data_IF_063793932927
#
_entry.id   IF_063793932927
#
_cell.length_a   1.000
_cell.length_b   1.000
_cell.length_c   1.000
_cell.angle_alpha   90.00
_cell.angle_beta   90.00
_cell.angle_gamma   90.00
#
_symmetry.space_group_name_H-M   'P 1'
#
loop_
_entity.id
_entity.type
_entity.pdbx_description
1 polymer ?
#
# COMPACT_ATOMS: atom_id res chain seq x y z
N UNK A 1 -37.11 -13.88 38.55
CA UNK A 1 -35.57 -13.35 39.55
C UNK A 1 -34.85 -14.37 38.95
N UNK A 2 -33.60 -13.30 38.30
CA UNK A 2 -32.52 -13.34 39.09
C UNK A 2 -32.32 -14.16 39.60
N UNK A 3 -30.83 -14.96 39.85
CA UNK A 3 -29.51 -14.36 39.81
C UNK A 3 -28.55 -14.70 39.17
N UNK A 4 -27.28 -14.39 38.32
CA UNK A 4 -25.84 -14.66 37.86
C UNK A 4 -25.21 -14.55 39.09
N UNK A 5 -23.86 -15.32 38.87
CA UNK A 5 -22.25 -14.91 39.91
C UNK A 5 -21.77 -16.56 39.73
N UNK A 6 -20.88 -16.20 38.90
CA UNK A 6 -19.42 -15.94 38.66
C UNK A 6 -18.84 -16.97 40.14
N UNK A 7 -17.88 -17.32 39.58
CA UNK A 7 -16.03 -17.49 39.84
C UNK A 7 -15.80 -19.13 39.77
N UNK A 8 -14.52 -19.43 39.08
CA UNK A 8 -13.10 -18.22 38.68
C UNK A 8 -12.52 -19.20 38.54
N UNK A 9 -10.96 -19.06 38.12
CA UNK A 9 -9.47 -19.28 38.52
C UNK A 9 -9.29 -20.48 38.20
N UNK A 10 -7.82 -21.19 37.54
CA UNK A 10 -6.43 -20.40 37.23
C UNK A 10 -6.13 -21.55 36.34
N UNK A 11 -5.08 -21.66 34.99
CA UNK A 11 -3.85 -21.32 35.49
C UNK A 11 -3.06 -21.14 33.96
N UNK A 12 -2.53 -19.75 33.78
CA UNK A 12 -0.96 -19.37 33.30
C UNK A 12 -0.42 -20.66 32.77
N UNK A 13 0.34 -20.47 31.68
CA UNK A 13 1.41 -20.69 31.29
C UNK A 13 2.48 -19.37 30.59
N UNK A 14 2.70 -18.68 30.84
CA UNK A 14 4.08 -17.68 30.48
C UNK A 14 5.38 -18.57 29.86
N UNK A 15 5.78 -17.91 29.18
CA UNK A 15 7.00 -18.00 28.65
C UNK A 15 7.24 -18.20 27.66
N UNK A 16 7.48 -16.96 26.47
CA UNK A 16 9.21 -16.75 25.89
C UNK A 16 9.39 -15.36 25.79
N UNK A 17 10.68 -14.95 27.10
CA UNK A 17 10.92 -13.85 27.19
C UNK A 17 11.88 -13.71 25.86
N UNK A 18 11.87 -12.69 25.55
CA UNK A 18 13.09 -11.67 25.74
C UNK A 18 14.23 -12.31 25.28
N UNK A 19 15.11 -12.48 24.01
CA UNK A 19 15.99 -12.15 23.64
C UNK A 19 16.20 -11.13 23.35
N UNK A 20 17.13 -10.36 24.12
CA UNK A 20 18.37 -9.99 24.82
C UNK A 20 19.39 -8.94 24.02
N UNK A 21 18.54 -7.89 24.78
CA UNK A 21 19.65 -6.35 24.61
C UNK A 21 20.96 -6.75 25.16
N UNK A 22 22.16 -6.38 24.47
CA UNK A 22 23.33 -6.98 25.03
C UNK A 22 24.52 -6.83 23.31
N UNK A 23 25.14 -5.73 23.99
CA UNK A 23 26.02 -5.54 22.74
C UNK A 23 27.49 -6.01 22.56
N UNK A 24 28.49 -6.35 21.78
CA UNK A 24 29.59 -6.82 21.38
C UNK A 24 29.73 -7.56 20.17
N UNK A 25 30.21 -6.55 19.29
CA UNK A 25 31.07 -6.72 17.65
C UNK A 25 30.99 -8.23 17.60
N UNK A 26 30.45 -8.31 16.09
CA UNK A 26 30.77 -9.41 15.31
C UNK A 26 30.19 -8.41 13.77
N UNK A 27 31.19 -8.15 13.07
CA UNK A 27 31.24 -8.09 11.60
C UNK A 27 30.11 -9.47 10.92
N UNK A 28 29.23 -9.56 10.39
CA UNK A 28 28.66 -9.79 8.89
C UNK A 28 27.73 -8.91 8.18
N UNK A 29 28.65 -8.59 7.18
CA UNK A 29 27.88 -8.03 5.78
C UNK A 29 27.17 -10.00 5.52
N UNK A 30 25.49 -9.28 5.01
CA UNK A 30 24.99 -10.16 4.19
C UNK A 30 23.29 -9.53 4.23
N UNK A 31 22.98 -9.19 3.03
CA UNK A 31 22.08 -9.31 2.40
C UNK A 31 20.91 -8.45 2.57
N UNK A 32 21.04 -7.23 2.16
CA UNK A 32 19.98 -6.43 1.54
C UNK A 32 19.22 -7.16 0.85
N UNK A 33 18.50 -7.88 1.02
CA UNK A 33 17.25 -8.68 0.47
C UNK A 33 17.01 -7.34 -0.84
N UNK A 34 17.79 -7.03 -1.94
CA UNK A 34 17.40 -6.38 -2.88
C UNK A 34 16.54 -7.03 -3.43
N UNK A 35 15.25 -7.17 -3.13
CA UNK A 35 14.00 -7.71 -4.89
C UNK A 35 14.37 -6.62 -5.99
N UNK A 36 15.18 -7.22 -6.57
CA UNK A 36 15.28 -7.00 -7.99
C UNK A 36 14.04 -7.53 -8.67
N UNK A 37 13.13 -7.53 -8.24
CA UNK A 37 11.99 -8.43 -9.26
C UNK A 37 12.32 -7.89 -10.84
N UNK A 38 13.60 -8.71 -10.96
CA UNK A 38 13.59 -8.76 -12.35
C UNK A 38 12.77 -9.47 -13.04
N UNK A 39 11.53 -9.56 -13.00
CA UNK A 39 10.88 -10.34 -14.04
C UNK A 39 10.65 -9.02 -15.22
N UNK A 40 11.55 -9.46 -15.99
CA UNK A 40 11.15 -8.50 -17.47
C UNK A 40 9.90 -9.45 -18.19
N UNK A 41 8.80 -9.31 -17.19
CA UNK A 41 7.44 -9.76 -18.40
C UNK A 41 7.41 -8.58 -19.37
N UNK A 42 7.10 -9.14 -20.41
CA UNK A 42 7.36 -8.30 -21.69
C UNK A 42 5.74 -7.23 -21.47
N UNK A 43 6.01 -6.11 -21.01
CA UNK A 43 5.49 -4.78 -20.85
C UNK A 43 4.20 -5.12 -21.88
N UNK A 44 3.43 -5.43 -21.44
CA UNK A 44 1.76 -5.55 -21.65
C UNK A 44 0.98 -4.73 -22.01
N UNK A 45 2.06 -3.31 -21.54
CA UNK A 45 0.96 -1.75 -21.07
C UNK A 45 0.17 -1.81 -20.40
N UNK A 46 -0.04 -3.00 -19.17
CA UNK A 46 -0.77 -2.62 -17.98
C UNK A 46 -0.33 -1.64 -16.86
N UNK A 47 1.50 -2.00 -16.65
CA UNK A 47 1.81 -1.21 -16.01
C UNK A 47 2.05 0.28 -16.17
N UNK A 48 1.60 1.51 -15.37
CA UNK A 48 1.42 2.53 -16.22
C UNK A 48 2.97 3.03 -15.93
N UNK A 49 3.59 3.76 -16.76
CA UNK A 49 4.54 4.41 -15.96
C UNK A 49 4.71 5.92 -15.80
N UNK A 50 4.85 6.23 -14.54
CA UNK A 50 4.65 7.50 -13.64
C UNK A 50 6.03 7.74 -12.96
N UNK A 51 6.61 8.88 -13.77
CA UNK A 51 7.41 9.73 -13.35
C UNK A 51 7.66 10.25 -11.53
N UNK A 52 7.71 9.60 -10.72
CA UNK A 52 7.72 9.89 -9.21
C UNK A 52 8.11 10.85 -9.09
N UNK A 53 9.58 11.57 -9.40
CA UNK A 53 10.03 12.80 -9.61
C UNK A 53 9.20 14.16 -9.44
N UNK A 54 7.75 13.99 -10.69
CA UNK A 54 7.30 15.24 -10.84
C UNK A 54 5.67 15.19 -10.00
N UNK A 55 5.50 13.89 -9.19
CA UNK A 55 4.23 13.81 -8.44
C UNK A 55 4.63 14.96 -7.03
N UNK A 56 4.42 16.55 -7.34
CA UNK A 56 4.62 17.41 -6.57
C UNK A 56 3.85 18.83 -6.17
N UNK A 57 2.46 18.74 -6.89
CA UNK A 57 0.84 19.19 -7.06
C UNK A 57 0.32 18.38 -7.23
N UNK A 58 -0.78 18.89 -6.55
CA UNK A 58 -2.28 18.41 -6.77
C UNK A 58 -2.64 17.38 -8.27
N UNK A 59 -2.72 18.41 -9.54
CA UNK A 59 -2.67 17.65 -10.58
C UNK A 59 -2.18 16.51 -11.13
N UNK A 60 -0.72 16.56 -10.38
CA UNK A 60 0.14 15.60 -10.78
C UNK A 60 0.02 14.22 -10.30
N UNK A 61 -0.41 14.49 -8.77
CA UNK A 61 -0.96 13.49 -7.92
C UNK A 61 -2.10 12.39 -8.36
N UNK A 62 -3.17 13.87 -8.62
CA UNK A 62 -4.56 13.14 -8.99
C UNK A 62 -4.29 12.56 -10.24
N UNK A 63 -3.59 12.73 -11.30
CA UNK A 63 -3.67 11.77 -12.27
C UNK A 63 -2.78 10.98 -12.74
N UNK A 64 -1.98 10.52 -11.69
CA UNK A 64 -1.02 9.47 -11.22
C UNK A 64 -1.96 8.58 -10.73
N UNK A 65 -2.76 9.00 -9.73
CA UNK A 65 -3.84 8.10 -9.12
C UNK A 65 -4.61 7.58 -9.98
N UNK A 66 -5.48 8.13 -10.81
CA UNK A 66 -6.07 7.58 -11.66
C UNK A 66 -5.55 6.65 -13.04
N UNK A 67 -4.37 6.91 -12.87
CA UNK A 67 -3.42 6.01 -14.16
C UNK A 67 -3.54 4.70 -12.91
N UNK A 68 -3.29 4.57 -12.08
CA UNK A 68 -2.85 3.51 -11.53
C UNK A 68 -4.64 2.79 -11.27
N UNK A 69 -5.54 3.45 -10.99
CA UNK A 69 -6.83 3.00 -10.69
C UNK A 69 -7.27 2.41 -12.07
N UNK A 70 -7.22 3.04 -12.68
CA UNK A 70 -7.26 2.67 -14.42
C UNK A 70 -7.10 1.56 -14.82
N UNK A 71 -5.38 1.59 -14.41
CA UNK A 71 -4.49 0.12 -14.94
C UNK A 71 -5.13 -1.32 -13.83
N UNK A 72 -5.51 -0.57 -12.65
CA UNK A 72 -5.77 -1.73 -11.59
C UNK A 72 -7.58 -2.52 -11.93
N UNK A 73 -7.98 -1.66 -12.17
CA UNK A 73 -9.64 -1.96 -13.13
C UNK A 73 -9.39 -3.04 -14.33
N UNK A 74 -8.54 -2.45 -15.22
CA UNK A 74 -7.79 -2.97 -16.44
C UNK A 74 -7.92 -4.70 -16.48
N UNK A 75 -6.70 -4.29 -15.25
CA UNK A 75 -5.50 -5.95 -14.70
C UNK A 75 -7.12 -6.70 -14.13
N UNK A 76 -7.84 -6.46 -13.00
CA UNK A 76 -8.69 -7.28 -12.55
C UNK A 76 -9.83 -7.66 -13.91
N UNK A 77 -10.11 -6.96 -14.68
CA UNK A 77 -11.17 -7.01 -16.06
C UNK A 77 -10.72 -8.33 -16.76
N UNK A 78 -9.10 -8.03 -16.99
CA UNK A 78 -8.50 -9.46 -18.35
C UNK A 78 -7.95 -10.64 -17.20
N UNK A 79 -8.07 -10.36 -15.46
CA UNK A 79 -8.03 -11.48 -15.15
C UNK A 79 -9.29 -12.21 -14.71
N UNK A 80 -10.27 -11.69 -14.93
CA UNK A 80 -11.43 -12.50 -15.26
C UNK A 80 -12.14 -12.79 -16.43
N UNK A 81 -11.03 -12.48 -17.76
CA UNK A 81 -11.32 -12.64 -19.24
C UNK A 81 -10.49 -13.56 -18.95
N UNK A 82 -9.35 -13.92 -19.05
CA UNK A 82 -7.91 -15.34 -19.07
C UNK A 82 -7.96 -15.71 -17.99
N UNK A 83 -8.05 -17.59 -17.45
CA UNK A 83 -7.82 -17.79 -16.18
C UNK A 83 -6.41 -17.47 -16.26
N UNK A 84 -5.54 -17.69 -17.22
CA UNK A 84 -3.96 -17.76 -17.57
C UNK A 84 -3.23 -16.34 -17.17
N UNK A 85 -4.23 -15.73 -17.24
CA UNK A 85 -3.64 -14.15 -17.18
C UNK A 85 -2.96 -14.43 -15.61
N UNK A 86 -1.43 -13.73 -15.18
CA UNK A 86 -0.92 -13.70 -14.12
C UNK A 86 -1.24 -12.27 -13.17
N UNK A 87 -1.69 -11.67 -14.14
CA UNK A 87 -1.94 -9.91 -12.97
C UNK A 87 -0.37 -9.44 -13.05
N UNK A 88 -1.09 -7.67 -12.59
CA UNK A 88 0.23 -6.84 -12.23
C UNK A 88 0.14 -7.06 -10.93
N UNK A 89 -0.64 -7.46 -9.84
CA UNK A 89 -0.97 -7.07 -8.55
C UNK A 89 -0.09 -6.53 -7.48
N UNK A 90 1.03 -6.90 -7.89
CA UNK A 90 2.50 -6.65 -7.33
C UNK A 90 3.12 -4.89 -7.30
N UNK A 91 3.18 -5.40 -8.84
CA UNK A 91 3.58 -4.03 -9.61
C UNK A 91 2.37 -2.06 -9.48
N UNK A 92 1.49 -3.15 -9.58
CA UNK A 92 0.51 -2.25 -9.09
C UNK A 92 0.32 -1.03 -8.23
N UNK A 93 0.09 -2.58 -6.80
CA UNK A 93 0.08 -1.72 -5.49
C UNK A 93 1.48 -1.20 -5.31
N UNK A 94 2.30 -1.65 -5.78
CA UNK A 94 3.81 -1.00 -5.63
C UNK A 94 3.24 0.73 -6.08
N UNK A 95 3.26 0.95 -7.21
CA UNK A 95 2.92 1.97 -7.85
C UNK A 95 1.57 2.65 -6.96
N UNK A 96 0.54 2.21 -6.59
CA UNK A 96 -0.23 2.76 -5.70
C UNK A 96 0.27 3.98 -4.29
N UNK A 97 1.23 2.59 -3.63
CA UNK A 97 1.86 2.87 -2.41
C UNK A 97 2.55 4.39 -2.98
N UNK A 98 3.82 4.60 -4.04
CA UNK A 98 4.27 5.84 -4.12
C UNK A 98 3.51 6.60 -4.78
N UNK A 99 2.30 6.12 -5.13
CA UNK A 99 1.53 8.33 -5.27
C UNK A 99 0.79 8.29 -3.99
N UNK A 100 0.22 7.49 -3.01
CA UNK A 100 -0.24 7.67 -1.98
C UNK A 100 1.20 8.44 -1.07
N UNK A 101 2.27 7.74 -0.93
CA UNK A 101 2.97 8.58 -0.03
C UNK A 101 3.52 10.02 -0.62
N UNK A 102 3.84 10.06 -2.21
CA UNK A 102 3.93 11.29 -2.55
C UNK A 102 2.56 12.80 -2.20
N UNK A 103 0.95 12.03 -2.53
CA UNK A 103 0.03 12.40 -1.60
C UNK A 103 0.18 12.95 -0.28
N UNK A 104 0.51 11.89 0.34
CA UNK A 104 0.77 12.43 2.14
C UNK A 104 1.62 13.40 2.09
N UNK A 105 3.19 13.59 1.59
CA UNK A 105 3.95 15.05 1.36
C UNK A 105 3.72 16.08 1.03
N UNK A 106 2.42 16.39 0.14
CA UNK A 106 1.77 17.56 -0.95
C UNK A 106 0.83 17.49 0.44
N UNK A 107 0.00 16.42 1.24
CA UNK A 107 -0.99 17.16 2.15
C UNK A 107 -0.03 17.85 3.27
N UNK A 108 1.06 17.78 3.63
CA UNK A 108 1.94 18.29 4.46
C UNK A 108 1.75 19.41 4.12
N UNK A 109 1.88 20.44 2.89
CA UNK A 109 2.36 21.25 2.46
C UNK A 109 1.27 22.20 2.76
N UNK A 110 -0.06 21.81 3.37
CA UNK A 110 -1.51 22.63 3.99
C UNK A 110 -1.27 23.45 4.76
N UNK A 111 -1.02 24.51 4.90
CA UNK A 111 -1.37 25.76 6.12
C UNK A 111 -3.02 25.35 6.65
N UNK A 112 -3.89 25.16 5.90
CA UNK A 112 -5.33 24.69 6.28
C UNK A 112 -5.63 23.37 6.19
N UNK A 113 -5.77 23.02 7.44
CA UNK A 113 -6.55 21.37 7.60
C UNK A 113 -7.78 21.69 6.19
N UNK A 114 -8.97 22.24 6.21
CA UNK A 114 -9.76 22.19 4.98
C UNK A 114 -9.36 22.30 3.79
N UNK A 115 -8.48 22.61 3.68
CA UNK A 115 -7.60 22.38 2.06
C UNK A 115 -6.99 21.08 1.80
N UNK A 116 -6.26 20.55 2.82
CA UNK A 116 -6.09 19.17 3.20
C UNK A 116 -6.97 18.17 2.92
N UNK A 117 -8.27 18.58 3.77
CA UNK A 117 -9.59 17.50 3.65
C UNK A 117 -9.85 17.37 2.45
N UNK A 118 -10.24 18.89 1.52
CA UNK A 118 -10.96 18.40 0.35
C UNK A 118 -9.89 18.07 -0.77
N UNK A 119 -8.40 17.85 -0.81
CA UNK A 119 -7.55 17.24 -1.55
C UNK A 119 -7.66 15.43 -1.39
N UNK A 120 -7.64 15.48 0.17
CA UNK A 120 -8.31 13.90 0.17
C UNK A 120 -9.24 13.04 -0.21
N UNK A 121 -10.65 14.29 -0.03
CA UNK A 121 -11.78 13.73 -0.85
C UNK A 121 -11.69 13.24 -2.24
N UNK A 122 -10.79 14.45 -3.37
CA UNK A 122 -10.43 13.90 -4.93
C UNK A 122 -9.89 12.80 -4.83
N UNK A 123 -8.89 12.31 -4.08
CA UNK A 123 -8.38 10.89 -3.78
C UNK A 123 -8.59 10.23 -3.69
N UNK A 124 -9.99 9.79 -2.63
CA UNK A 124 -11.01 9.31 -2.43
C UNK A 124 -11.60 9.15 -3.31
N UNK A 125 -12.17 9.76 -3.65
CA UNK A 125 -13.19 9.64 -5.17
C UNK A 125 -12.84 8.79 -6.21
N UNK A 126 -11.55 9.09 -6.68
CA UNK A 126 -10.70 8.57 -7.18
C UNK A 126 -10.14 6.59 -7.08
N UNK A 127 -10.12 6.44 -5.70
CA UNK A 127 -9.94 5.35 -5.40
C UNK A 127 -11.24 4.22 -5.25
N UNK A 128 -12.23 5.20 -5.01
CA UNK A 128 -13.32 4.34 -4.80
C UNK A 128 -13.80 3.48 -5.88
N UNK A 129 -13.13 4.15 -7.39
CA UNK A 129 -13.52 3.59 -8.32
C UNK A 129 -13.00 2.20 -8.84
N UNK A 130 -12.18 1.97 -8.07
CA UNK A 130 -11.82 0.38 -8.36
C UNK A 130 -12.38 -0.61 -7.60
N UNK A 131 -13.59 -0.23 -6.80
CA UNK A 131 -14.57 -1.18 -6.15
C UNK A 131 -16.06 -0.88 -6.08
N UNK A 132 -16.27 0.01 -7.29
CA UNK A 132 -17.47 0.34 -7.93
C UNK A 132 -17.78 -0.92 -8.83
N UNK A 133 -18.63 -1.44 -8.59
CA UNK A 133 -19.27 -2.89 -8.93
C UNK A 133 -20.34 -2.18 -9.94
#
# INVERSE_FOLDING_TARGET
MKLKHFSAIAVIVSSFLLLSCGGGDKKKEDKKANIENNTTAADDGMVPKIETAALKDEASILAAMQKVVDARIADEKKQKEDPNYKGHYTELTSLYTTVLNASTKFMDTFTDPAEALKFNEKLSAITDKMYAK
#
